data_IF_433701807761
#
_entry.id   IF_433701807761
#
_cell.length_a   1.000
_cell.length_b   1.000
_cell.length_c   1.000
_cell.angle_alpha   90.00
_cell.angle_beta   90.00
_cell.angle_gamma   90.00
#
_symmetry.space_group_name_H-M   'P 1'
#
loop_
_entity.id
_entity.type
_entity.pdbx_description
1 polymer ?
#
# COMPACT_ATOMS: atom_id res chain seq x y z
N UNK A 1 10.37 -0.96 25.67
CA UNK A 1 9.96 0.46 25.21
C UNK A 1 8.85 -0.03 24.52
N UNK A 2 7.12 0.20 24.90
CA UNK A 2 6.39 -0.21 24.28
C UNK A 2 5.40 0.94 24.07
N UNK A 3 4.06 1.01 23.25
CA UNK A 3 3.38 2.21 23.35
C UNK A 3 2.32 2.25 24.14
N UNK A 4 2.13 2.67 25.08
CA UNK A 4 0.70 2.46 26.11
C UNK A 4 -0.50 2.67 25.76
N UNK A 5 -0.46 3.28 24.29
CA UNK A 5 -1.71 3.85 23.73
C UNK A 5 -2.27 2.58 23.16
N UNK A 6 -1.31 1.61 22.91
CA UNK A 6 -2.04 0.62 21.84
C UNK A 6 -2.12 -1.02 22.99
N UNK A 7 -0.87 -1.06 24.10
CA UNK A 7 -0.67 -1.90 24.54
C UNK A 7 -0.96 -1.44 25.70
N UNK A 8 -1.61 -2.40 26.88
CA UNK A 8 -1.48 -2.36 28.40
C UNK A 8 -0.90 -3.40 28.46
N UNK A 9 0.13 -3.59 29.95
CA UNK A 9 0.72 -4.18 30.29
C UNK A 9 0.58 -4.91 31.60
N UNK A 10 -0.22 -6.44 31.69
CA UNK A 10 -1.04 -6.65 32.62
C UNK A 10 0.25 -7.40 33.88
N UNK A 11 0.63 -8.33 33.29
CA UNK A 11 2.06 -9.04 34.16
C UNK A 11 3.12 -9.33 33.47
N UNK A 12 3.89 -9.48 34.37
CA UNK A 12 5.75 -9.49 33.58
C UNK A 12 5.98 -10.60 34.71
N UNK A 13 6.73 -11.30 34.09
CA UNK A 13 7.45 -12.38 34.80
C UNK A 13 9.02 -12.44 34.14
N UNK A 14 9.98 -12.14 35.16
CA UNK A 14 11.49 -12.35 34.60
C UNK A 14 12.15 -13.61 35.19
N UNK A 15 12.57 -14.50 34.15
CA UNK A 15 13.04 -15.51 33.79
C UNK A 15 14.62 -15.01 34.14
N UNK A 16 15.34 -16.17 34.84
CA UNK A 16 17.10 -16.44 34.32
C UNK A 16 17.67 -16.09 33.45
N UNK A 17 16.72 -16.09 31.82
CA UNK A 17 17.34 -16.12 30.80
C UNK A 17 15.93 -15.56 29.76
N UNK A 18 14.88 -15.33 30.01
CA UNK A 18 13.66 -14.59 29.17
C UNK A 18 13.04 -13.97 30.00
N UNK A 19 12.63 -12.92 29.72
CA UNK A 19 11.38 -11.66 29.82
C UNK A 19 9.74 -12.21 29.74
N UNK A 20 8.75 -12.87 30.03
CA UNK A 20 7.95 -13.02 29.58
C UNK A 20 6.84 -11.86 30.05
N UNK A 21 6.09 -11.36 29.03
CA UNK A 21 5.11 -10.43 29.67
C UNK A 21 3.27 -10.90 29.14
N UNK A 22 2.17 -10.64 29.77
CA UNK A 22 1.22 -10.35 29.31
C UNK A 22 0.64 -9.23 29.35
N UNK A 23 0.07 -9.19 27.72
CA UNK A 23 -0.30 -7.95 27.21
C UNK A 23 -1.80 -7.73 26.97
N UNK A 24 -2.49 -6.55 27.20
CA UNK A 24 -4.34 -6.64 26.99
C UNK A 24 -3.79 -5.35 25.59
N UNK A 25 -4.68 -5.62 24.72
CA UNK A 25 -4.39 -4.17 23.50
C UNK A 25 -5.71 -3.22 24.44
N UNK A 26 -5.40 -1.93 23.97
CA UNK A 26 -6.07 -1.36 24.89
C UNK A 26 -7.18 -0.85 24.06
N UNK A 27 -7.52 -1.10 22.57
CA UNK A 27 -8.63 -0.71 21.40
C UNK A 27 -9.64 -1.99 21.97
N UNK A 28 -9.24 -3.30 21.95
CA UNK A 28 -9.88 -4.84 21.55
C UNK A 28 -10.24 -5.43 23.27
N UNK A 29 -9.04 -5.22 23.83
CA UNK A 29 -9.35 -5.66 25.40
C UNK A 29 -8.46 -6.92 25.38
N UNK A 30 -8.18 -7.15 24.18
CA UNK A 30 -7.48 -8.70 23.58
C UNK A 30 -6.16 -9.06 24.71
N UNK A 31 -6.44 -10.61 25.39
CA UNK A 31 -5.75 -10.42 26.44
C UNK A 31 -4.01 -11.76 25.80
N UNK A 32 -3.05 -11.75 25.72
CA UNK A 32 -2.16 -12.55 25.13
C UNK A 32 -0.88 -12.35 25.64
N UNK A 33 0.19 -13.53 25.43
CA UNK A 33 1.36 -13.28 25.87
C UNK A 33 2.12 -13.17 24.86
N UNK A 34 3.83 -13.08 25.26
CA UNK A 34 4.29 -12.84 24.75
C UNK A 34 6.64 -12.90 25.26
N UNK A 35 6.58 -13.85 24.79
CA UNK A 35 8.37 -14.26 25.34
C UNK A 35 9.26 -14.64 24.71
N UNK A 36 10.88 -14.58 25.44
CA UNK A 36 11.95 -14.80 24.52
C UNK A 36 12.04 -16.37 24.51
N UNK A 37 11.54 -16.75 25.17
CA UNK A 37 11.85 -18.18 25.35
C UNK A 37 10.25 -18.94 25.65
N UNK A 38 10.06 -20.33 25.35
CA UNK A 38 9.49 -21.11 25.04
C UNK A 38 8.55 -21.78 26.18
N UNK A 39 7.38 -21.85 27.04
CA UNK A 39 7.23 -22.49 28.29
C UNK A 39 5.95 -21.87 29.13
N UNK A 40 5.51 -20.27 27.95
CA UNK A 40 4.28 -19.54 28.52
C UNK A 40 3.16 -19.93 28.75
N UNK A 41 3.01 -21.19 27.66
CA UNK A 41 1.62 -21.65 27.31
C UNK A 41 0.70 -21.98 29.06
N UNK A 42 1.97 -22.92 29.89
CA UNK A 42 1.52 -23.10 30.87
C UNK A 42 1.19 -21.89 31.82
N UNK A 43 1.50 -21.05 32.03
CA UNK A 43 1.49 -19.51 32.70
C UNK A 43 0.14 -18.71 32.81
N UNK A 44 -0.40 -18.49 31.85
CA UNK A 44 -1.08 -17.54 31.73
C UNK A 44 -2.31 -17.96 30.88
N UNK A 45 -2.78 -19.04 30.51
CA UNK A 45 -3.99 -20.16 29.88
C UNK A 45 -4.16 -18.95 28.50
N UNK A 46 -3.32 -17.97 28.02
CA UNK A 46 -3.76 -17.43 26.96
C UNK A 46 -2.83 -17.31 25.45
N UNK A 47 -3.63 -16.96 24.26
CA UNK A 47 -2.92 -17.00 22.94
C UNK A 47 -1.44 -16.31 23.57
N UNK A 48 -0.49 -17.39 22.40
CA UNK A 48 0.82 -16.62 23.12
C UNK A 48 1.75 -16.94 21.74
N UNK A 49 2.76 -15.88 22.00
CA UNK A 49 3.71 -15.31 20.89
C UNK A 49 4.91 -15.57 21.17
N UNK A 50 6.16 -16.40 20.52
CA UNK A 50 7.44 -16.68 21.12
C UNK A 50 8.58 -15.72 19.92
N UNK A 51 9.18 -15.14 20.63
CA UNK A 51 10.41 -14.26 19.51
C UNK A 51 11.49 -14.29 20.28
N UNK A 52 12.61 -14.83 18.85
CA UNK A 52 13.77 -14.77 19.66
C UNK A 52 14.82 -15.35 18.74
N UNK A 53 15.83 -15.58 19.25
CA UNK A 53 16.64 -16.21 18.64
C UNK A 53 17.25 -17.88 19.33
N UNK A 54 16.60 -18.58 18.02
CA UNK A 54 16.46 -19.92 18.42
C UNK A 54 17.95 -20.55 18.23
N UNK A 55 18.84 -20.25 17.81
CA UNK A 55 20.16 -20.86 17.12
C UNK A 55 20.44 -21.74 16.82
N UNK A 56 19.00 -22.07 16.36
CA UNK A 56 18.64 -23.54 15.54
C UNK A 56 17.64 -23.48 14.21
N UNK A 57 18.29 -23.94 13.05
CA UNK A 57 17.55 -23.58 11.51
C UNK A 57 16.87 -25.23 11.73
N UNK A 58 15.26 -25.05 11.06
CA UNK A 58 14.19 -25.77 11.09
C UNK A 58 14.30 -27.34 9.77
N UNK A 59 14.69 -26.65 8.11
CA UNK A 59 14.81 -27.08 7.43
C UNK A 59 16.87 -26.83 7.12
N UNK A 60 16.82 -27.61 6.07
CA UNK A 60 18.36 -27.86 5.38
C UNK A 60 18.36 -26.26 4.60
N UNK A 61 17.54 -26.08 3.93
CA UNK A 61 17.17 -24.77 3.32
C UNK A 61 17.04 -23.46 3.95
N UNK A 62 17.46 -23.24 5.29
CA UNK A 62 17.26 -22.51 5.65
C UNK A 62 18.91 -22.26 6.02
N UNK A 63 19.61 -22.86 5.42
CA UNK A 63 21.15 -21.87 6.02
C UNK A 63 21.95 -22.37 4.41
N UNK A 64 22.74 -21.62 3.70
CA UNK A 64 23.28 -21.35 2.77
C UNK A 64 24.07 -22.30 2.49
N UNK A 65 24.37 -22.85 1.81
CA UNK A 65 25.55 -24.02 1.44
C UNK A 65 24.62 -25.60 1.36
N UNK A 66 23.71 -25.94 1.88
CA UNK A 66 23.10 -26.98 1.68
C UNK A 66 23.36 -28.15 2.56
N UNK A 67 22.95 -27.30 4.03
CA UNK A 67 23.81 -28.44 5.23
C UNK A 67 22.78 -29.72 5.19
N UNK A 68 23.37 -31.24 5.63
CA UNK A 68 22.91 -31.88 6.09
C UNK A 68 21.79 -32.06 7.02
N UNK A 69 20.60 -32.78 7.30
CA UNK A 69 19.46 -32.74 7.88
C UNK A 69 20.54 -33.36 9.37
N UNK A 70 20.18 -32.56 10.00
CA UNK A 70 20.56 -33.00 11.82
C UNK A 70 19.45 -33.43 12.28
N UNK A 71 20.55 -33.75 13.99
CA UNK A 71 19.15 -34.35 14.82
C UNK A 71 18.06 -33.29 15.56
N UNK A 72 19.15 -32.39 15.70
CA UNK A 72 18.85 -30.73 16.27
C UNK A 72 17.39 -30.24 16.00
N UNK A 73 17.10 -30.36 14.08
CA UNK A 73 16.61 -30.12 13.37
C UNK A 73 14.91 -30.43 13.17
N UNK A 74 15.29 -32.20 13.45
CA UNK A 74 14.04 -32.90 13.76
C UNK A 74 13.34 -32.83 15.43
N UNK A 75 14.34 -32.46 16.20
CA UNK A 75 13.51 -32.12 17.36
C UNK A 75 13.25 -30.79 17.60
N UNK A 76 13.58 -29.77 16.95
CA UNK A 76 13.33 -28.87 16.60
C UNK A 76 11.63 -28.58 16.12
N UNK A 77 11.70 -29.72 15.19
CA UNK A 77 10.37 -29.59 14.16
C UNK A 77 9.17 -30.50 15.59
N UNK A 78 9.37 -31.26 15.68
CA UNK A 78 9.20 -31.69 16.78
C UNK A 78 8.61 -30.78 18.25
N UNK A 79 9.22 -30.09 18.36
CA UNK A 79 9.01 -29.28 19.56
C UNK A 79 7.79 -28.00 18.88
N UNK A 80 7.99 -27.71 18.13
CA UNK A 80 7.15 -26.67 17.11
C UNK A 80 6.00 -27.22 16.48
N UNK A 81 5.65 -29.01 16.70
CA UNK A 81 4.41 -29.94 16.47
C UNK A 81 3.66 -30.10 17.51
N UNK A 82 4.63 -30.37 18.74
CA UNK A 82 3.96 -30.83 20.23
C UNK A 82 3.11 -29.68 20.57
N UNK A 83 3.49 -28.19 20.44
CA UNK A 83 2.89 -27.39 20.97
C UNK A 83 2.24 -26.54 20.23
N UNK A 84 2.21 -27.21 18.91
CA UNK A 84 1.04 -26.67 18.32
C UNK A 84 1.15 -25.25 17.22
N UNK A 85 2.43 -24.97 17.08
CA UNK A 85 2.43 -23.62 16.74
C UNK A 85 2.86 -23.61 15.55
N UNK A 86 2.64 -21.90 15.36
CA UNK A 86 2.69 -21.68 13.77
C UNK A 86 3.78 -20.74 13.66
N UNK A 87 5.07 -21.43 12.48
CA UNK A 87 6.26 -20.60 12.37
C UNK A 87 5.51 -19.72 11.38
N UNK A 88 5.60 -18.46 11.10
CA UNK A 88 5.29 -17.50 10.55
C UNK A 88 5.74 -17.21 8.97
N UNK A 89 5.36 -17.41 8.22
CA UNK A 89 6.47 -16.95 6.35
C UNK A 89 7.06 -15.79 6.55
N UNK A 90 8.79 -16.11 6.47
CA UNK A 90 9.66 -14.98 6.20
C UNK A 90 9.16 -14.10 4.78
N UNK A 91 8.68 -12.90 4.91
CA UNK A 91 9.09 -12.16 3.74
C UNK A 91 9.93 -11.00 3.62
N UNK A 92 10.56 -10.64 2.50
CA UNK A 92 11.93 -9.61 2.00
C UNK A 92 13.11 -10.31 2.21
N UNK A 93 13.20 -11.63 2.37
CA UNK A 93 14.76 -12.67 2.35
C UNK A 93 14.18 -14.11 3.28
N UNK A 94 15.29 -14.89 2.95
CA UNK A 94 15.11 -16.32 3.58
C UNK A 94 15.96 -16.17 4.57
N UNK A 95 17.02 -15.45 5.02
CA UNK A 95 17.39 -15.52 6.03
C UNK A 95 17.88 -14.47 6.92
N UNK A 96 17.63 -14.87 8.59
CA UNK A 96 18.16 -13.60 9.56
C UNK A 96 19.00 -13.17 10.18
N UNK A 97 20.10 -14.22 9.53
CA UNK A 97 21.30 -13.53 10.13
C UNK A 97 22.56 -14.39 8.99
N UNK A 98 23.67 -13.44 9.44
CA UNK A 98 25.11 -13.61 8.18
C UNK A 98 25.75 -12.99 8.67
N UNK A 99 27.10 -13.81 8.45
CA UNK A 99 28.60 -13.63 8.46
C UNK A 99 29.03 -12.96 7.68
N UNK A 100 29.36 -11.98 7.52
CA UNK A 100 30.30 -10.71 6.35
C UNK A 100 31.48 -11.40 5.77
N UNK A 101 31.51 -12.39 5.65
CA UNK A 101 32.76 -12.73 5.07
C UNK A 101 32.84 -12.59 3.66
N UNK A 102 33.99 -13.31 2.68
CA UNK A 102 34.16 -13.35 1.38
C UNK A 102 33.39 -14.24 0.53
N UNK A 103 32.99 -15.08 1.26
CA UNK A 103 31.92 -16.10 1.17
C UNK A 103 30.65 -15.89 2.10
N UNK A 104 29.41 -15.46 1.65
CA UNK A 104 28.67 -14.87 2.96
C UNK A 104 28.13 -16.41 3.70
N UNK A 105 28.23 -17.00 4.92
CA UNK A 105 27.49 -17.62 5.32
C UNK A 105 26.35 -17.23 6.39
N UNK A 106 24.95 -17.66 6.13
CA UNK A 106 23.70 -17.70 6.02
C UNK A 106 22.78 -18.01 6.93
N UNK A 107 21.93 -17.68 7.61
CA UNK A 107 20.70 -19.14 8.55
C UNK A 107 19.77 -18.01 8.87
N UNK A 108 18.62 -19.14 9.06
CA UNK A 108 16.76 -18.96 9.55
C UNK A 108 16.73 -19.23 11.10
N UNK A 109 17.74 -18.06 11.88
CA UNK A 109 17.58 -18.55 13.35
C UNK A 109 16.62 -17.63 14.42
N UNK A 110 16.31 -16.81 13.74
CA UNK A 110 15.49 -15.86 14.36
C UNK A 110 14.28 -16.39 13.94
N UNK A 111 13.48 -16.40 14.82
CA UNK A 111 11.87 -16.43 14.14
C UNK A 111 10.73 -16.19 15.16
N UNK A 112 9.41 -15.93 14.91
CA UNK A 112 8.42 -15.78 15.59
C UNK A 112 7.34 -17.07 15.31
N UNK A 113 7.19 -17.20 16.79
CA UNK A 113 6.15 -18.52 17.01
C UNK A 113 5.01 -18.63 17.45
N UNK A 114 3.91 -19.04 16.72
CA UNK A 114 2.79 -18.41 17.52
C UNK A 114 1.65 -19.49 17.71
N UNK A 115 0.84 -19.16 18.75
CA UNK A 115 -0.04 -20.53 18.93
C UNK A 115 -1.45 -19.78 17.94
N UNK A 116 -2.19 -21.51 17.53
CA UNK A 116 -3.06 -21.09 17.08
C UNK A 116 -3.99 -19.70 16.95
N UNK A 117 -4.67 -19.74 18.46
CA UNK A 117 -5.88 -18.53 18.73
C UNK A 117 -5.20 -17.25 19.23
N UNK A 118 -4.01 -17.11 18.60
CA UNK A 118 -3.03 -15.96 18.30
C UNK A 118 -3.05 -15.54 17.43
N UNK A 119 -3.15 -16.42 16.52
CA UNK A 119 -2.91 -15.76 14.88
C UNK A 119 -4.56 -16.19 14.44
N UNK A 120 -5.12 -16.68 15.20
CA UNK A 120 -7.01 -16.47 15.10
C UNK A 120 -6.96 -14.87 15.27
N UNK A 121 -6.60 -14.60 15.99
CA UNK A 121 -6.82 -12.67 16.59
C UNK A 121 -5.85 -12.34 15.38
N UNK A 122 -4.84 -12.26 15.51
CA UNK A 122 -4.51 -11.62 14.40
C UNK A 122 -4.27 -12.40 12.90
N UNK A 123 -4.83 -12.61 12.30
CA UNK A 123 -4.97 -13.23 10.72
C UNK A 123 -4.42 -12.81 9.61
N UNK A 124 -3.94 -11.72 9.81
CA UNK A 124 -2.66 -11.13 8.50
C UNK A 124 -1.59 -10.59 9.17
N UNK A 125 -1.49 -11.84 10.04
CA UNK A 125 0.06 -11.45 11.03
C UNK A 125 0.77 -11.63 10.17
N UNK A 126 1.96 -10.95 9.15
CA UNK A 126 3.07 -11.22 8.79
C UNK A 126 4.22 -10.39 9.58
N UNK A 127 5.69 -11.81 8.89
CA UNK A 127 7.10 -11.04 9.74
C UNK A 127 7.54 -10.98 8.32
N UNK A 128 8.54 -10.39 8.55
CA UNK A 128 9.63 -9.74 7.36
C UNK A 128 10.80 -9.22 8.32
N UNK A 129 11.61 -9.25 7.05
CA UNK A 129 12.99 -8.66 7.35
C UNK A 129 13.34 -7.11 7.32
N UNK A 130 13.87 -6.38 8.16
CA UNK A 130 14.30 -5.28 7.86
C UNK A 130 15.68 -5.08 7.37
N UNK A 131 16.49 -3.83 6.66
CA UNK A 131 17.71 -3.59 6.50
C UNK A 131 18.53 -3.77 7.87
N UNK A 132 19.69 -4.17 7.43
CA UNK A 132 20.50 -4.58 8.61
C UNK A 132 21.74 -3.52 8.33
N UNK A 133 22.16 -2.18 8.82
CA UNK A 133 23.01 -1.08 8.63
C UNK A 133 24.49 -2.05 9.36
N UNK A 134 24.65 -2.12 10.22
CA UNK A 134 25.42 -2.90 11.13
C UNK A 134 25.84 -4.18 12.10
N UNK A 135 24.62 -4.71 11.87
CA UNK A 135 24.37 -6.00 12.65
C UNK A 135 24.80 -7.26 10.88
N UNK A 136 25.26 -8.51 12.49
CA UNK A 136 25.07 -9.93 11.57
C UNK A 136 23.52 -10.17 11.63
N UNK A 137 22.69 -9.93 12.69
CA UNK A 137 21.48 -10.39 12.40
C UNK A 137 20.83 -9.09 11.37
N UNK A 138 19.87 -9.66 10.90
CA UNK A 138 18.47 -8.90 10.04
C UNK A 138 17.48 -8.57 11.10
N UNK A 139 17.24 -7.28 11.67
CA UNK A 139 16.03 -7.35 12.39
C UNK A 139 15.07 -7.91 11.76
N UNK A 140 13.60 -8.85 12.72
CA UNK A 140 12.54 -9.14 12.37
C UNK A 140 11.32 -8.15 12.28
N UNK A 141 11.02 -7.34 11.82
CA UNK A 141 9.58 -7.01 12.44
C UNK A 141 8.22 -8.15 12.25
N UNK A 142 7.35 -8.20 13.24
CA UNK A 142 5.91 -8.81 13.36
C UNK A 142 5.04 -7.68 12.85
N UNK A 143 4.11 -8.10 11.81
CA UNK A 143 2.80 -7.09 11.30
C UNK A 143 1.60 -7.40 11.97
N UNK A 144 0.91 -7.04 12.69
CA UNK A 144 -0.15 -7.49 12.81
C UNK A 144 -1.46 -6.63 12.36
N UNK A 145 -2.19 -6.94 12.08
CA UNK A 145 -3.71 -6.10 11.33
C UNK A 145 -3.42 -5.81 10.35
N UNK A 146 -2.73 -6.99 9.04
CA UNK A 146 -2.40 -6.63 7.56
C UNK A 146 -3.21 -6.55 6.84
N UNK A 147 -4.63 -6.65 7.37
CA UNK A 147 -5.93 -5.87 6.67
C UNK A 147 -6.62 -5.05 7.46
N UNK A 148 -6.40 -4.18 8.11
CA UNK A 148 -7.32 -3.19 7.43
C UNK A 148 -7.54 -3.14 6.17
N UNK A 149 -8.59 -3.18 5.54
CA UNK A 149 -9.32 -2.43 4.25
C UNK A 149 -8.25 -0.93 4.23
N UNK A 150 -7.50 -0.45 3.83
CA UNK A 150 -7.52 0.78 3.91
C UNK A 150 -9.03 1.40 3.72
N UNK A 151 -9.37 2.73 4.17
CA UNK A 151 -11.12 2.50 4.94
C UNK A 151 -11.44 2.60 3.15
N UNK A 152 -12.68 1.79 3.42
CA UNK A 152 -13.58 1.80 2.07
C UNK A 152 -13.53 3.32 1.25
N UNK A 153 -12.91 3.02 -0.06
CA UNK A 153 -12.41 4.16 -0.47
C UNK A 153 -13.66 5.10 -0.28
N UNK A 154 -13.46 6.37 -0.76
CA UNK A 154 -14.68 7.28 -0.80
C UNK A 154 -15.57 7.25 -1.90
N UNK A 155 -16.27 6.94 -1.75
CA UNK A 155 -17.23 6.88 -2.99
C UNK A 155 -18.29 8.51 -2.68
N UNK A 156 -18.39 9.11 -4.05
CA UNK A 156 -18.69 9.95 -4.42
C UNK A 156 -20.32 9.43 -4.40
N UNK A 157 -21.84 9.90 -4.10
CA UNK A 157 -22.82 9.40 -3.96
C UNK A 157 -23.32 10.44 -5.31
N UNK A 158 -23.62 10.12 -6.34
CA UNK A 158 -24.45 11.39 -7.33
C UNK A 158 -25.64 11.66 -6.58
N UNK A 159 -25.97 10.72 -5.65
CA UNK A 159 -27.63 11.71 -4.70
C UNK A 159 -27.44 12.83 -4.23
N UNK A 160 -26.25 13.42 -3.87
CA UNK A 160 -25.49 14.35 -3.34
C UNK A 160 -26.02 16.09 -3.87
N UNK A 161 -25.57 15.63 -5.35
CA UNK A 161 -25.96 16.28 -6.63
C UNK A 161 -27.24 16.92 -6.63
N UNK A 162 -28.24 16.10 -6.05
CA UNK A 162 -29.92 16.22 -6.07
C UNK A 162 -30.29 17.32 -4.82
N UNK A 163 -29.15 17.55 -3.81
CA UNK A 163 -29.05 18.58 -2.72
C UNK A 163 -29.33 19.95 -3.17
N UNK A 164 -30.17 20.20 -2.58
CA UNK A 164 -30.22 22.07 -2.63
C UNK A 164 -29.28 22.61 -2.14
N UNK A 165 -28.14 24.20 -2.55
CA UNK A 165 -27.21 24.13 -2.08
C UNK A 165 -25.71 23.42 -2.38
N UNK A 166 -25.98 22.32 -2.48
CA UNK A 166 -24.58 21.41 -2.72
C UNK A 166 -23.27 22.30 -3.26
N UNK A 167 -23.82 22.82 -4.68
CA UNK A 167 -22.62 22.96 -5.56
C UNK A 167 -21.96 24.57 -4.69
N UNK A 168 -22.93 25.11 -3.93
CA UNK A 168 -22.30 26.59 -3.45
C UNK A 168 -21.72 25.61 -2.12
N UNK A 169 -21.93 24.73 -1.36
CA UNK A 169 -21.06 23.93 -0.34
C UNK A 169 -20.05 23.40 -0.77
N UNK A 170 -20.00 22.54 -1.83
CA UNK A 170 -18.28 22.71 -2.68
C UNK A 170 -17.96 23.49 -2.81
N UNK A 171 -18.31 24.58 -3.55
CA UNK A 171 -17.43 25.91 -3.78
C UNK A 171 -16.93 26.49 -2.24
N UNK A 172 -17.48 26.66 -1.29
CA UNK A 172 -17.18 27.40 -0.10
C UNK A 172 -16.23 26.31 0.56
N UNK A 173 -16.01 24.66 0.53
CA UNK A 173 -15.67 23.78 0.76
C UNK A 173 -13.60 23.91 0.34
N UNK A 174 -13.80 24.21 -1.31
CA UNK A 174 -12.78 24.16 -1.75
C UNK A 174 -12.29 25.76 -1.79
N UNK A 175 -12.77 26.82 -1.22
CA UNK A 175 -11.82 27.61 -1.24
C UNK A 175 -11.94 27.88 -0.22
N UNK A 176 -12.06 27.40 1.19
CA UNK A 176 -11.48 27.31 2.55
C UNK A 176 -10.38 27.06 2.47
N UNK A 177 -9.46 26.47 1.95
CA UNK A 177 -8.38 25.88 1.57
C UNK A 177 -7.75 26.83 0.50
N UNK A 178 -7.00 27.54 0.36
CA UNK A 178 -6.55 28.29 -0.82
C UNK A 178 -4.60 27.12 -0.46
N UNK A 179 -4.99 26.37 -1.63
CA UNK A 179 -3.83 25.52 -1.50
C UNK A 179 -3.24 26.42 -3.08
N UNK A 180 -2.06 27.33 -2.73
CA UNK A 180 -1.52 27.79 -3.83
C UNK A 180 -0.29 26.84 -4.14
N UNK A 181 -0.32 26.23 -5.15
CA UNK A 181 0.87 25.48 -6.20
C UNK A 181 0.44 24.63 -6.77
N UNK A 182 1.02 24.24 -8.06
CA UNK A 182 0.34 22.86 -8.84
C UNK A 182 1.38 21.33 -8.25
N UNK A 183 1.77 20.55 -8.85
CA UNK A 183 1.96 19.20 -7.87
C UNK A 183 3.07 19.50 -6.93
N UNK A 184 3.22 19.78 -5.96
CA UNK A 184 4.31 20.39 -5.11
C UNK A 184 5.02 19.33 -4.10
N UNK A 185 4.87 18.15 -4.64
CA UNK A 185 5.87 17.47 -3.30
C UNK A 185 6.61 17.29 -3.94
N UNK A 186 6.73 16.61 -5.03
CA UNK A 186 8.01 16.13 -5.62
C UNK A 186 8.74 16.88 -6.68
N UNK A 187 8.00 18.08 -7.20
CA UNK A 187 8.72 19.57 -7.46
C UNK A 187 9.32 19.80 -6.40
N UNK A 188 9.06 20.24 -5.20
CA UNK A 188 9.30 20.71 -4.26
C UNK A 188 10.84 20.58 -3.39
N UNK A 189 10.33 18.88 -3.76
CA UNK A 189 11.75 18.18 -3.24
C UNK A 189 12.72 18.23 -4.85
N UNK A 190 12.64 18.20 -5.57
CA UNK A 190 13.58 18.24 -6.44
C UNK A 190 14.03 19.42 -6.57
N UNK A 191 13.77 20.74 -6.20
CA UNK A 191 13.59 21.99 -6.68
C UNK A 191 14.87 21.98 -5.29
N UNK A 192 14.53 21.47 -4.26
CA UNK A 192 15.33 21.15 -2.91
C UNK A 192 16.52 20.58 -3.04
N UNK A 193 16.55 19.63 -3.54
CA UNK A 193 17.86 18.62 -4.05
C UNK A 193 18.58 19.37 -4.72
N UNK A 194 18.17 20.09 -5.85
CA UNK A 194 19.08 21.05 -6.81
C UNK A 194 19.84 22.12 -6.11
N UNK A 195 19.31 23.10 -5.22
CA UNK A 195 19.46 23.75 -4.56
C UNK A 195 20.36 23.32 -3.35
N UNK A 196 20.15 22.43 -2.77
CA UNK A 196 21.20 21.28 -2.03
C UNK A 196 22.17 21.39 -2.57
N UNK A 197 22.59 20.65 -3.96
CA UNK A 197 23.51 20.47 -4.59
C UNK A 197 24.14 21.29 -5.37
N UNK A 198 23.81 22.63 -5.66
CA UNK A 198 24.62 24.16 -6.01
C UNK A 198 25.12 24.55 -4.44
N UNK A 199 24.74 24.50 -2.92
CA UNK A 199 24.79 24.69 -2.23
C UNK A 199 26.47 24.29 -1.87
N UNK A 200 26.49 23.31 -2.19
CA UNK A 200 27.79 22.30 -2.03
C UNK A 200 29.22 22.44 -2.85
N UNK A 201 28.52 22.96 -4.07
CA UNK A 201 29.87 23.35 -5.10
C UNK A 201 29.79 24.90 -5.68
N UNK A 202 28.78 24.97 -4.93
CA UNK A 202 29.05 27.06 -5.36
C UNK A 202 28.69 28.03 -4.53
N UNK A 203 27.85 27.41 -3.67
CA UNK A 203 27.06 28.47 -2.08
C UNK A 203 26.00 28.85 -2.91
N UNK A 204 24.85 29.44 -2.11
CA UNK A 204 23.63 30.17 -2.52
C UNK A 204 23.60 31.26 -2.95
N UNK A 205 23.20 32.08 -3.50
CA UNK A 205 22.75 33.63 -3.41
C UNK A 205 21.58 34.02 -3.02
N UNK A 206 21.46 35.38 -1.95
CA UNK A 206 20.53 35.73 -1.13
C UNK A 206 19.18 35.25 -1.61
N UNK A 207 19.09 35.23 -3.10
CA UNK A 207 17.54 35.43 -3.81
C UNK A 207 17.15 33.48 -3.40
N UNK A 208 17.93 32.86 -3.45
CA UNK A 208 18.15 31.09 -4.37
C UNK A 208 17.86 30.54 -2.28
N UNK A 209 18.62 31.22 -1.56
CA UNK A 209 18.38 31.02 0.10
C UNK A 209 16.73 31.50 -0.16
N UNK A 210 16.65 32.40 -0.14
CA UNK A 210 15.15 33.22 -0.09
C UNK A 210 14.12 31.63 -0.44
N UNK A 211 14.11 31.43 -1.60
CA UNK A 211 13.73 29.92 -2.58
C UNK A 211 13.70 28.79 -1.63
N UNK A 212 14.79 28.81 -0.91
CA UNK A 212 14.97 27.39 -0.33
C UNK A 212 13.70 27.59 0.82
N UNK A 213 14.14 28.31 1.61
CA UNK A 213 12.83 29.00 2.66
C UNK A 213 11.61 28.68 2.51
N UNK A 214 11.54 29.07 1.26
CA UNK A 214 9.87 29.00 1.13
C UNK A 214 9.35 27.84 0.31
N UNK A 215 10.47 26.97 -0.66
CA UNK A 215 10.46 25.87 -0.70
C UNK A 215 10.28 24.79 0.32
N UNK A 216 10.61 24.79 1.53
CA UNK A 216 10.66 24.03 3.00
C UNK A 216 9.33 24.58 3.70
N UNK A 217 9.34 25.63 3.93
CA UNK A 217 8.02 25.88 4.40
C UNK A 217 6.53 24.98 3.86
N UNK A 218 6.52 25.24 2.43
CA UNK A 218 5.53 24.94 1.90
C UNK A 218 5.42 23.08 1.58
N UNK A 219 6.62 22.36 1.68
CA UNK A 219 6.83 20.84 2.06
C UNK A 219 6.14 20.45 3.37
N UNK A 220 6.46 21.43 4.84
CA UNK A 220 6.38 21.30 5.67
C UNK A 220 5.07 21.68 6.23
N UNK A 221 4.45 22.71 5.71
CA UNK A 221 2.79 22.99 5.88
C UNK A 221 2.28 21.84 4.67
N UNK A 222 2.72 20.98 3.49
CA UNK A 222 1.73 19.94 2.83
C UNK A 222 1.95 18.55 4.06
N UNK A 223 2.78 18.27 4.58
CA UNK A 223 3.11 17.25 5.28
C UNK A 223 2.86 17.23 6.94
N UNK A 224 2.13 18.97 7.53
CA UNK A 224 1.21 19.39 8.04
C UNK A 224 -0.54 19.00 7.98
N UNK A 225 -0.66 19.03 6.77
CA UNK A 225 -2.02 18.58 6.17
C UNK A 225 -2.34 17.48 5.77
N UNK A 226 -1.28 16.51 5.44
CA UNK A 226 -1.63 15.15 5.13
C UNK A 226 -1.72 15.00 7.23
N UNK A 227 -0.52 15.52 8.16
CA UNK A 227 -1.27 14.68 9.46
C UNK A 227 -2.43 15.12 10.12
N UNK A 228 -2.83 16.66 9.66
CA UNK A 228 -4.50 16.86 9.94
C UNK A 228 -5.30 15.85 9.42
N UNK A 229 -5.11 15.70 7.94
CA UNK A 229 -6.12 14.35 7.66
C UNK A 229 -5.87 13.14 8.04
N UNK A 230 -4.95 12.86 8.60
CA UNK A 230 -4.67 11.51 9.59
C UNK A 230 -5.15 11.47 10.85
N UNK A 231 -5.42 12.24 11.22
CA UNK A 231 -5.56 13.04 12.86
C UNK A 231 -7.31 13.06 12.52
N UNK A 232 -7.98 13.40 11.91
CA UNK A 232 -9.75 13.68 11.26
C UNK A 232 -10.28 12.20 10.68
N UNK A 233 -9.49 11.61 10.36
CA UNK A 233 -9.63 10.47 9.53
C UNK A 233 -9.81 9.26 10.95
N UNK A 234 -9.14 10.05 11.97
CA UNK A 234 -8.71 8.86 13.37
C UNK A 234 -10.03 9.25 14.07
N UNK A 235 -10.96 10.24 13.98
CA UNK A 235 -11.85 10.67 14.53
C UNK A 235 -12.96 10.23 14.62
N UNK A 236 -13.56 9.73 13.76
CA UNK A 236 -15.33 9.16 13.28
C UNK A 236 -15.16 7.76 13.16
N UNK A 237 -15.56 7.25 14.70
CA UNK A 237 -16.74 6.27 15.47
C UNK A 237 -17.31 5.33 14.47
N UNK A 238 -17.50 4.08 13.78
CA UNK A 238 -17.53 3.17 14.26
C UNK A 238 -18.84 2.55 15.44
N UNK A 239 -19.32 3.68 15.52
CA UNK A 239 -20.34 3.56 16.56
C UNK A 239 -21.75 3.68 16.18
N UNK A 240 -21.88 2.37 15.52
CA UNK A 240 -23.63 1.96 15.08
C UNK A 240 -23.84 0.73 14.95
N UNK A 241 -23.31 -0.51 14.55
CA UNK A 241 -23.86 -1.64 14.42
C UNK A 241 -21.91 -2.90 14.37
N UNK A 242 -22.45 -3.51 15.35
CA UNK A 242 -21.97 -5.11 15.16
C UNK A 242 -23.07 -5.77 14.57
N UNK A 243 -22.13 -7.21 14.33
CA UNK A 243 -22.81 -8.59 14.37
C UNK A 243 -21.14 -9.56 14.07
N UNK A 244 -21.34 -11.02 14.18
CA UNK A 244 -20.35 -12.11 14.12
C UNK A 244 -20.25 -12.69 12.92
N UNK A 245 -19.19 -13.55 13.62
CA UNK A 245 -18.37 -14.21 12.86
C UNK A 245 -18.67 -15.16 11.61
N UNK A 246 -18.86 -14.51 10.97
CA UNK A 246 -18.54 -15.17 9.20
C UNK A 246 -17.36 -14.58 8.28
N UNK A 247 -17.12 -13.50 8.71
CA UNK A 247 -16.15 -12.65 7.99
C UNK A 247 -14.56 -13.11 8.05
N UNK A 248 -14.37 -14.20 8.93
CA UNK A 248 -13.09 -14.68 8.91
C UNK A 248 -13.22 -16.06 7.31
N UNK A 249 -14.11 -16.88 7.85
CA UNK A 249 -14.01 -17.75 6.30
C UNK A 249 -13.90 -17.12 4.95
N UNK A 250 -14.67 -16.22 4.87
CA UNK A 250 -14.96 -15.43 3.78
C UNK A 250 -13.55 -14.49 3.43
N UNK A 251 -13.00 -13.53 4.33
CA UNK A 251 -11.57 -13.07 4.38
C UNK A 251 -10.39 -13.97 3.90
N UNK A 252 -10.51 -14.75 4.26
CA UNK A 252 -9.23 -16.16 3.97
C UNK A 252 -9.67 -16.52 2.79
N UNK A 253 -11.00 -16.92 2.39
CA UNK A 253 -11.17 -17.35 1.15
C UNK A 253 -11.11 -16.50 0.21
N UNK A 254 -11.34 -14.90 0.63
CA UNK A 254 -11.27 -13.85 -0.81
C UNK A 254 -9.55 -13.57 -0.75
N UNK A 255 -8.80 -13.56 0.09
CA UNK A 255 -7.22 -13.40 0.57
C UNK A 255 -6.84 -14.62 -0.63
N UNK A 256 -7.24 -15.75 -0.31
CA UNK A 256 -6.48 -17.03 -1.27
C UNK A 256 -6.92 -16.92 -2.49
N UNK A 257 -8.34 -16.87 -2.75
CA UNK A 257 -8.69 -16.47 -3.96
C UNK A 257 -8.29 -15.31 -4.68
N UNK A 258 -7.77 -14.20 -4.45
CA UNK A 258 -7.26 -13.14 -4.73
C UNK A 258 -5.56 -13.30 -4.89
N UNK A 259 -5.37 -13.68 -4.35
CA UNK A 259 -3.62 -14.44 -4.72
C UNK A 259 -3.73 -15.09 -5.94
N UNK A 260 -4.65 -15.90 -5.53
CA UNK A 260 -4.77 -17.19 -7.03
C UNK A 260 -5.34 -15.95 -8.55
N UNK A 261 -6.39 -15.43 -8.30
CA UNK A 261 -6.25 -14.47 -9.34
C UNK A 261 -5.31 -13.58 -9.95
N UNK A 262 -5.09 -13.19 -8.92
CA UNK A 262 -3.32 -12.00 -9.40
C UNK A 262 -2.27 -12.99 -9.93
N UNK A 263 -2.10 -13.99 -9.69
CA UNK A 263 -0.72 -14.79 -10.12
C UNK A 263 -1.41 -15.26 -11.41
N UNK A 264 -3.06 -16.05 -11.34
CA UNK A 264 -3.50 -16.38 -12.66
C UNK A 264 -3.37 -15.05 -14.18
N UNK A 265 -4.28 -14.15 -13.79
CA UNK A 265 -3.72 -13.09 -14.62
C UNK A 265 -2.60 -12.24 -14.98
N UNK A 266 -1.66 -12.24 -14.22
CA UNK A 266 -0.19 -12.04 -14.32
C UNK A 266 0.74 -12.95 -15.09
N UNK A 267 0.29 -14.30 -14.65
CA UNK A 267 0.89 -15.40 -15.89
C UNK A 267 0.37 -15.42 -17.08
N UNK A 268 -1.24 -14.88 -17.36
CA UNK A 268 -1.68 -15.01 -18.47
C UNK A 268 -1.52 -13.84 -19.33
N UNK A 269 -0.75 -12.67 -18.68
CA UNK A 269 -0.66 -11.44 -19.41
C UNK A 269 0.77 -11.18 -19.62
N UNK A 270 1.73 -12.31 -19.35
CA UNK A 270 3.29 -12.87 -18.95
C UNK A 270 3.30 -13.27 -20.47
N UNK A 271 3.67 -12.00 -21.79
CA UNK A 271 5.04 -12.24 -21.82
C UNK A 271 6.27 -13.63 -22.01
N UNK A 272 5.66 -14.77 -22.70
CA UNK A 272 6.14 -15.23 -22.70
C UNK A 272 7.41 -15.55 -24.17
N UNK A 273 6.95 -15.16 -25.44
CA UNK A 273 7.77 -14.94 -26.41
C UNK A 273 8.94 -14.02 -26.36
N UNK A 274 10.04 -14.52 -26.61
CA UNK A 274 11.38 -13.82 -26.44
C UNK A 274 11.06 -12.65 -27.90
N UNK A 275 10.25 -13.21 -28.67
CA UNK A 275 10.12 -12.88 -30.44
C UNK A 275 9.47 -12.17 -30.48
N UNK A 276 9.32 -10.80 -31.27
CA UNK A 276 8.28 -10.00 -32.09
C UNK A 276 8.38 -9.86 -33.26
N UNK A 277 7.53 -10.34 -34.39
CA UNK A 277 7.40 -9.51 -35.86
C UNK A 277 7.97 -8.37 -35.61
N UNK A 278 8.84 -8.13 -36.68
CA UNK A 278 9.78 -7.30 -37.29
C UNK A 278 9.01 -6.51 -38.09
N UNK A 279 8.57 -5.53 -37.90
CA UNK A 279 7.43 -4.97 -38.44
C UNK A 279 8.00 -3.73 -40.04
N UNK A 280 9.30 -4.04 -40.06
CA UNK A 280 10.42 -3.31 -40.91
C UNK A 280 10.14 -3.68 -42.32
N UNK A 281 9.33 -2.37 -43.23
CA UNK A 281 8.97 -3.26 -44.84
C UNK A 281 7.44 -3.31 -44.08
N UNK A 282 6.77 -3.22 -43.79
CA UNK A 282 5.43 -3.16 -43.81
C UNK A 282 5.33 -1.31 -43.94
N UNK A 283 4.25 -0.92 -45.24
CA UNK A 283 3.47 -0.27 -45.02
C UNK A 283 2.49 0.19 -44.20
N UNK A 284 2.98 1.10 -43.29
CA UNK A 284 1.74 1.56 -42.31
C UNK A 284 1.19 2.70 -43.26
N UNK A 285 -0.21 3.18 -42.66
CA UNK A 285 -0.95 4.30 -42.75
C UNK A 285 0.19 5.32 -42.16
N UNK A 286 0.27 6.18 -42.46
CA UNK A 286 1.34 7.66 -41.92
C UNK A 286 0.49 8.98 -41.59
N UNK A 287 -0.01 8.95 -40.26
CA UNK A 287 -0.52 10.82 -40.26
C UNK A 287 0.70 11.46 -40.95
N UNK A 288 0.41 12.31 -41.55
CA UNK A 288 1.01 13.38 -42.57
C UNK A 288 1.14 14.93 -40.92
N UNK A 289 2.22 15.78 -41.55
CA UNK A 289 2.97 16.56 -40.61
C UNK A 289 2.34 17.44 -40.03
N UNK A 290 0.90 17.46 -40.47
CA UNK A 290 -0.09 18.45 -40.16
C UNK A 290 -1.03 17.84 -39.53
N UNK A 291 -1.50 16.56 -39.43
CA UNK A 291 -2.25 16.09 -38.50
C UNK A 291 -1.53 15.60 -36.90
N UNK A 292 0.40 15.01 -37.13
CA UNK A 292 1.13 15.30 -36.44
C UNK A 292 1.25 16.60 -35.05
N UNK A 293 0.87 17.52 -35.60
CA UNK A 293 1.42 18.92 -35.06
C UNK A 293 0.15 18.33 -34.52
N UNK A 294 -1.28 18.77 -35.14
CA UNK A 294 -2.46 18.96 -34.45
C UNK A 294 -2.87 18.12 -33.39
N UNK A 295 -1.79 16.83 -33.36
CA UNK A 295 -2.11 15.72 -32.57
C UNK A 295 -1.34 16.46 -31.26
N UNK A 296 -0.03 16.46 -31.47
CA UNK A 296 1.26 17.10 -30.57
C UNK A 296 0.84 18.95 -29.74
N UNK A 297 -0.02 19.44 -30.11
CA UNK A 297 -0.90 20.61 -29.93
C UNK A 297 -1.04 20.55 -28.20
N UNK A 298 -1.17 22.29 -27.44
CA UNK A 298 -1.69 22.17 -26.28
C UNK A 298 -3.07 21.34 -26.52
N UNK A 299 -3.25 21.07 -25.77
CA UNK A 299 -5.23 20.98 -24.97
C UNK A 299 -6.04 22.34 -24.49
N UNK A 300 -6.75 22.31 -25.43
CA UNK A 300 -7.97 23.54 -25.72
C UNK A 300 -9.09 23.34 -24.22
N UNK A 301 -9.40 24.37 -23.58
CA UNK A 301 -10.67 23.70 -22.62
C UNK A 301 -11.45 23.30 -23.19
N UNK A 302 -11.80 23.66 -24.53
CA UNK A 302 -13.48 23.64 -25.21
C UNK A 302 -13.32 21.89 -25.58
N UNK A 303 -12.50 21.77 -25.86
CA UNK A 303 -11.72 19.95 -26.14
C UNK A 303 -11.73 19.63 -24.87
N UNK A 304 -11.41 19.35 -23.78
CA UNK A 304 -11.31 18.93 -22.66
C UNK A 304 -12.76 19.14 -22.10
N UNK A 305 -13.37 20.59 -22.10
CA UNK A 305 -15.38 19.85 -21.93
C UNK A 305 -15.90 19.51 -22.54
N UNK A 306 -15.68 19.60 -24.27
CA UNK A 306 -16.09 18.70 -25.12
C UNK A 306 -16.03 17.04 -24.12
N UNK A 307 -15.42 16.82 -24.35
CA UNK A 307 -14.71 15.12 -23.86
C UNK A 307 -15.88 15.34 -22.58
N UNK A 308 -15.61 16.40 -21.72
CA UNK A 308 -16.16 16.26 -20.57
C UNK A 308 -17.66 15.86 -21.11
N UNK A 309 -18.60 16.29 -21.48
CA UNK A 309 -19.58 16.72 -21.96
C UNK A 309 -20.42 15.19 -22.74
N UNK A 310 -19.68 14.21 -23.34
CA UNK A 310 -19.75 13.16 -24.16
C UNK A 310 -19.70 11.47 -23.41
N UNK A 311 -18.33 12.16 -22.13
CA UNK A 311 -18.59 11.13 -20.74
C UNK A 311 -19.87 11.12 -20.15
N UNK A 312 -20.62 9.80 -20.41
CA UNK A 312 -21.79 9.45 -19.17
C UNK A 312 -21.19 9.56 -17.93
N UNK A 313 -21.37 10.25 -16.98
CA UNK A 313 -21.87 10.85 -15.86
C UNK A 313 -22.05 9.45 -14.26
N UNK A 314 -22.68 8.61 -14.83
CA UNK A 314 -22.73 6.93 -14.70
C UNK A 314 -21.46 6.08 -14.02
N UNK A 315 -20.50 6.35 -15.02
CA UNK A 315 -19.51 5.44 -15.06
C UNK A 315 -18.53 5.67 -14.08
N UNK A 316 -18.32 4.07 -13.52
CA UNK A 316 -17.81 3.97 -12.10
C UNK A 316 -16.49 4.74 -12.05
N UNK A 317 -16.52 5.24 -10.65
CA UNK A 317 -15.43 5.80 -10.40
C UNK A 317 -14.13 4.89 -10.09
N UNK A 318 -12.77 5.57 -10.08
CA UNK A 318 -11.46 5.31 -9.62
C UNK A 318 -11.60 5.10 -8.22
N UNK A 319 -9.86 4.73 -7.19
CA UNK A 319 -9.77 4.36 -5.78
C UNK A 319 -10.06 5.82 -5.27
N UNK A 320 -9.89 7.27 -6.34
CA UNK A 320 -10.86 8.40 -5.43
C UNK A 320 -11.95 8.70 -5.27
N UNK A 321 -13.00 8.22 -5.99
CA UNK A 321 -13.98 7.83 -5.36
C UNK A 321 -15.12 9.02 -6.25
N UNK A 322 -14.52 9.89 -7.02
CA UNK A 322 -15.73 11.10 -7.83
C UNK A 322 -15.53 10.37 -8.96
N UNK A 323 -17.03 9.89 -9.41
CA UNK A 323 -17.38 9.75 -10.66
C UNK A 323 -17.66 11.24 -11.84
N UNK A 324 -17.75 10.93 -13.15
CA UNK A 324 -18.02 11.78 -13.96
C UNK A 324 -18.70 12.97 -13.97
N UNK A 325 -20.33 12.31 -13.25
CA UNK A 325 -21.36 12.98 -12.72
C UNK A 325 -21.05 14.41 -12.05
N UNK A 326 -19.69 13.96 -10.80
CA UNK A 326 -19.02 15.17 -10.00
C UNK A 326 -18.38 16.19 -10.82
N UNK A 327 -17.80 15.60 -11.69
CA UNK A 327 -16.95 17.03 -13.00
C UNK A 327 -17.82 17.73 -13.97
N UNK A 328 -19.03 16.82 -14.30
CA UNK A 328 -19.93 17.54 -14.72
C UNK A 328 -20.86 18.55 -13.63
N UNK A 329 -21.03 18.26 -12.87
CA UNK A 329 -21.84 18.81 -11.89
C UNK A 329 -21.48 20.31 -11.07
N UNK A 330 -19.80 19.92 -11.33
CA UNK A 330 -18.84 20.82 -10.36
C UNK A 330 -18.08 21.17 -11.16
N UNK A 331 -17.80 21.45 -12.37
CA UNK A 331 -16.90 22.00 -13.40
C UNK A 331 -16.58 23.36 -13.25
N UNK A 332 -17.34 24.12 -12.66
CA UNK A 332 -17.39 25.55 -12.05
C UNK A 332 -15.94 25.64 -10.79
N UNK A 333 -16.33 24.88 -10.18
CA UNK A 333 -15.86 24.86 -9.14
C UNK A 333 -13.82 23.98 -9.58
N UNK A 334 -14.23 23.04 -9.74
CA UNK A 334 -12.67 22.40 -9.86
C UNK A 334 -12.09 22.74 -11.67
N UNK A 335 -12.50 23.57 -12.47
CA UNK A 335 -12.09 23.60 -13.48
C UNK A 335 -10.34 23.97 -13.60
N UNK A 336 -10.10 24.99 -13.32
CA UNK A 336 -8.79 25.64 -12.93
C UNK A 336 -7.88 24.47 -12.42
N UNK A 337 -7.95 23.19 -11.82
CA UNK A 337 -7.42 22.09 -11.32
C UNK A 337 -7.20 21.33 -12.67
N UNK A 338 -8.31 20.88 -13.23
CA UNK A 338 -8.16 20.21 -14.50
C UNK A 338 -7.18 20.42 -15.53
N UNK A 339 -7.65 21.56 -15.56
CA UNK A 339 -6.61 22.46 -16.50
C UNK A 339 -5.35 22.41 -16.10
N UNK A 340 -4.78 22.78 -14.86
CA UNK A 340 -3.78 22.27 -14.60
C UNK A 340 -2.81 21.11 -14.49
N UNK A 341 -3.73 20.07 -14.27
CA UNK A 341 -3.39 18.41 -14.32
C UNK A 341 -3.29 17.90 -15.99
N UNK A 342 -3.93 19.09 -17.34
CA UNK A 342 -3.70 18.31 -18.77
C UNK A 342 -2.37 19.18 -19.37
N UNK A 343 -2.23 20.44 -18.72
CA UNK A 343 -1.33 21.26 -18.66
C UNK A 343 0.11 20.76 -18.52
N UNK A 344 -0.11 19.95 -17.10
CA UNK A 344 1.32 19.67 -16.74
C UNK A 344 1.46 18.29 -17.19
N UNK A 345 0.36 17.25 -17.83
CA UNK A 345 0.71 16.13 -18.56
C UNK A 345 1.27 16.73 -20.03
N UNK A 346 0.67 17.47 -20.48
CA UNK A 346 1.18 18.13 -21.79
C UNK A 346 3.05 18.52 -21.83
N UNK A 347 3.26 18.72 -20.83
CA UNK A 347 5.01 19.46 -20.40
C UNK A 347 5.69 18.43 -19.77
N UNK A 348 5.20 17.50 -19.49
CA UNK A 348 5.80 16.25 -18.80
C UNK A 348 6.07 15.29 -18.94
N UNK A 349 4.79 14.94 -19.65
CA UNK A 349 4.22 13.54 -20.41
C UNK A 349 4.15 12.68 -19.44
N UNK A 350 3.82 13.04 -18.04
CA UNK A 350 3.65 12.09 -16.82
C UNK A 350 2.38 12.31 -16.17
N UNK A 351 2.11 11.27 -15.83
CA UNK A 351 0.58 11.52 -15.49
C UNK A 351 0.98 10.88 -13.69
N UNK A 352 0.26 11.75 -12.86
CA UNK A 352 0.26 11.79 -11.09
C UNK A 352 0.15 10.23 -11.13
N UNK A 353 1.30 9.19 -10.45
CA UNK A 353 1.11 8.18 -10.17
C UNK A 353 -0.37 7.48 -9.24
N UNK A 354 -0.83 8.90 -7.99
CA UNK A 354 -1.99 8.00 -7.54
C UNK A 354 -2.97 8.44 -8.18
N UNK A 355 -3.29 8.99 -9.06
CA UNK A 355 -3.93 9.10 -10.13
C UNK A 355 -4.55 8.21 -11.20
N UNK A 356 -2.89 7.64 -11.56
CA UNK A 356 -3.06 5.84 -12.09
C UNK A 356 -3.30 4.88 -11.33
N UNK A 357 -4.03 5.05 -10.10
CA UNK A 357 -4.29 3.98 -9.35
C UNK A 357 -5.47 3.51 -9.87
N UNK A 358 -5.56 2.10 -9.93
CA UNK A 358 -6.71 1.55 -10.38
C UNK A 358 -7.21 0.26 -9.44
N UNK A 359 -8.95 0.30 -9.55
CA UNK A 359 -9.43 -1.23 -8.71
C UNK A 359 -9.55 -1.85 -10.20
N UNK A 360 -9.29 -3.07 -9.72
CA UNK A 360 -9.54 -4.26 -10.43
C UNK A 360 -10.53 -5.06 -10.10
N UNK A 361 -11.71 -5.04 -10.86
CA UNK A 361 -13.44 -5.51 -10.77
C UNK A 361 -13.20 -6.76 -11.84
N UNK A 362 -13.87 -8.19 -11.47
CA UNK A 362 -13.75 -9.39 -11.89
C UNK A 362 -15.48 -9.67 -12.50
N UNK A 363 -15.70 -9.13 -13.96
CA UNK A 363 -17.01 -9.21 -14.19
C UNK A 363 -17.39 -10.66 -14.88
N UNK A 364 -18.25 -11.41 -14.64
CA UNK A 364 -18.66 -12.67 -15.21
C UNK A 364 -18.97 -12.75 -16.75
N UNK A 365 -18.50 -13.35 -17.52
CA UNK A 365 -18.56 -13.65 -18.80
C UNK A 365 -20.19 -14.17 -19.51
N UNK A 366 -20.51 -15.05 -18.10
CA UNK A 366 -21.65 -15.93 -18.13
C UNK A 366 -22.25 -16.07 -17.38
N UNK A 367 -23.89 -16.48 -17.26
CA UNK A 367 -24.73 -16.28 -16.01
C UNK A 367 -23.90 -17.42 -14.80
N UNK A 368 -23.57 -18.81 -15.21
CA UNK A 368 -23.09 -19.49 -14.12
C UNK A 368 -21.31 -19.73 -14.33
N UNK A 369 -20.90 -18.98 -14.06
CA UNK A 369 -19.29 -18.55 -14.08
C UNK A 369 -18.98 -19.25 -12.96
N UNK A 370 -17.77 -20.68 -13.14
CA UNK A 370 -17.58 -21.29 -11.85
C UNK A 370 -16.01 -21.12 -12.05
N UNK A 371 -15.36 -20.81 -13.28
CA UNK A 371 -13.92 -21.06 -13.51
C UNK A 371 -13.14 -19.54 -13.36
N UNK A 372 -11.89 -19.22 -12.54
CA UNK A 372 -12.06 -17.83 -13.44
C UNK A 372 -11.37 -17.26 -14.74
N UNK A 373 -11.37 -18.30 -15.82
CA UNK A 373 -11.37 -18.00 -17.13
C UNK A 373 -12.84 -17.39 -17.56
N UNK A 374 -13.95 -17.69 -16.92
CA UNK A 374 -14.79 -17.27 -17.13
C UNK A 374 -15.58 -15.51 -16.44
N UNK A 375 -14.33 -15.18 -16.08
CA UNK A 375 -13.99 -13.73 -15.87
C UNK A 375 -13.55 -12.89 -16.83
N UNK A 376 -13.81 -11.59 -16.32
CA UNK A 376 -12.72 -10.42 -17.06
C UNK A 376 -12.55 -9.59 -16.46
N UNK A 377 -11.30 -9.47 -16.06
CA UNK A 377 -10.58 -8.27 -15.68
C UNK A 377 -11.05 -7.20 -15.62
N UNK A 378 -11.57 -5.94 -15.40
CA UNK A 378 -12.05 -4.57 -15.79
C UNK A 378 -11.16 -3.93 -14.64
N UNK A 379 -10.54 -2.98 -15.74
CA UNK A 379 -9.85 -1.80 -14.64
C UNK A 379 -10.70 -0.53 -14.43
N UNK A 380 -10.97 -0.06 -13.11
CA UNK A 380 -11.77 1.15 -12.96
C UNK A 380 -10.58 2.16 -12.59
N UNK A 381 -10.41 2.55 -13.71
CA UNK A 381 -9.85 3.90 -13.70
C UNK A 381 -10.60 4.84 -13.29
N UNK A 382 -9.38 5.85 -12.84
CA UNK A 382 -10.15 7.21 -12.37
C UNK A 382 -10.64 8.20 -13.35
N UNK A 383 -11.51 9.15 -12.74
CA UNK A 383 -12.65 10.00 -13.82
C UNK A 383 -11.54 10.84 -14.59
N UNK A 384 -10.20 11.64 -14.02
CA UNK A 384 -9.36 12.29 -14.69
C UNK A 384 -8.72 11.59 -15.84
N UNK A 385 -8.37 10.09 -15.28
CA UNK A 385 -7.80 9.38 -16.60
C UNK A 385 -8.80 9.46 -17.51
N UNK A 386 -9.86 8.76 -17.62
CA UNK A 386 -10.54 8.51 -18.33
C UNK A 386 -11.18 9.99 -19.34
N UNK A 387 -11.12 10.95 -18.93
CA UNK A 387 -11.37 12.45 -19.37
C UNK A 387 -9.92 12.28 -20.25
N UNK A 388 -8.87 12.52 -19.70
CA UNK A 388 -7.62 12.59 -20.31
C UNK A 388 -7.07 11.31 -21.94
N UNK A 389 -7.72 10.30 -21.18
CA UNK A 389 -7.56 9.68 -22.62
C UNK A 389 -8.87 9.48 -23.55
N UNK A 390 -9.81 10.80 -23.85
CA UNK A 390 -11.12 10.33 -23.99
C UNK A 390 -10.68 11.64 -25.40
N UNK A 391 -9.91 13.15 -24.45
CA UNK A 391 -9.12 14.11 -25.27
C UNK A 391 -8.07 13.38 -26.03
#
# INVERSE_FOLDING_TARGET
MWDRRVLERKEVLVGSFSVSVQWQGVGDGFIWACSGLVGIHHLWNVPWCCIGDFNIIRFPSERLGNPRLTPAMELFSEFVEDLNLIDLPLEGGSYTWSRGSARPLMSRIDRVLVSHDWEEHFPDVTQRILPRPVSDHFPIQVEVGGMARGKSPFRFENMWLKTDGFIDKVQSWWNRHSFHGTPSFAQLLETLKCLDAKEEEFGLSDAESYERVEARSEVENLLSLEEISWRQKSRMLWIKEGDNNTKFFHKMANSRRTAQVVNFYKNLYQESEEWRPFVEGLEFDQIDESERDWLERRFEKEEILLALNELAGDKAPGPDGFSLAFFHHCWRVVEGDVLAVFEEFYLHSKFEKSLNVTFIALISKKNDASNIRDFRPISLVGSLYKLLSKV
#
